data_IF_290550368911
#
_entry.id   IF_290550368911
#
_cell.length_a   1.000
_cell.length_b   1.000
_cell.length_c   1.000
_cell.angle_alpha   90.00
_cell.angle_beta   90.00
_cell.angle_gamma   90.00
#
_symmetry.space_group_name_H-M   'P 1'
#
loop_
_entity.id
_entity.type
_entity.pdbx_description
1 polymer ?
#
# COMPACT_ATOMS: atom_id res chain seq x y z
N UNK A 1 -7.60 12.03 -6.45
CA UNK A 1 -8.56 11.04 -7.91
C UNK A 1 -9.22 10.20 -7.54
N UNK A 2 -9.79 9.47 -8.27
CA UNK A 2 -10.26 8.50 -8.10
C UNK A 2 -9.67 7.03 -8.01
N UNK A 3 -10.34 6.53 -7.17
CA UNK A 3 -9.51 4.97 -6.95
C UNK A 3 -8.89 4.19 -8.17
N UNK A 4 -10.23 4.40 -9.57
CA UNK A 4 -9.69 4.20 -10.96
C UNK A 4 -8.66 4.60 -11.56
N UNK A 5 -8.81 6.04 -11.28
CA UNK A 5 -7.27 6.09 -11.74
C UNK A 5 -5.60 5.55 -11.08
N UNK A 6 -5.47 5.73 -9.72
CA UNK A 6 -4.40 5.15 -9.63
C UNK A 6 -4.25 3.51 -9.53
N UNK A 7 -5.36 2.99 -9.53
CA UNK A 7 -5.87 1.51 -10.46
C UNK A 7 -4.76 1.43 -11.74
N UNK A 8 -4.93 2.22 -12.53
CA UNK A 8 -4.56 2.39 -14.14
C UNK A 8 -3.37 2.55 -13.83
N UNK A 9 -2.63 3.62 -13.48
CA UNK A 9 -1.04 4.07 -12.95
C UNK A 9 -0.52 3.02 -12.51
N UNK A 10 -1.45 1.77 -11.59
CA UNK A 10 -0.28 0.50 -10.57
C UNK A 10 -0.26 -0.01 -11.77
N UNK A 11 -1.06 -0.33 -12.53
CA UNK A 11 -1.57 -1.38 -13.84
C UNK A 11 0.13 -1.18 -15.12
N UNK A 12 0.07 -0.29 -14.99
CA UNK A 12 1.19 0.08 -16.25
C UNK A 12 2.83 0.60 -15.52
N UNK A 13 2.39 0.17 -14.36
CA UNK A 13 3.74 0.20 -13.14
C UNK A 13 4.35 -1.55 -13.10
N UNK A 14 3.29 -2.26 -13.07
CA UNK A 14 3.33 -3.65 -12.97
C UNK A 14 3.97 -3.80 -14.41
N UNK A 15 2.60 -3.64 -14.94
CA UNK A 15 3.93 -3.99 -16.83
C UNK A 15 5.41 -3.92 -16.88
N UNK A 16 5.71 -2.71 -16.50
CA UNK A 16 7.09 -2.55 -16.20
C UNK A 16 7.92 -3.34 -15.60
N UNK A 17 7.48 -3.79 -14.31
CA UNK A 17 8.03 -4.69 -13.36
C UNK A 17 7.75 -6.24 -13.73
N UNK A 18 6.74 -6.14 -14.38
CA UNK A 18 6.64 -8.15 -14.95
C UNK A 18 7.80 -8.02 -16.11
N UNK A 19 8.20 -7.06 -16.86
CA UNK A 19 9.44 -6.77 -18.03
C UNK A 19 10.71 -6.99 -17.54
N UNK A 20 10.75 -6.46 -16.17
CA UNK A 20 12.30 -6.71 -15.64
C UNK A 20 12.57 -7.29 -14.68
N UNK A 21 11.22 -8.14 -14.21
CA UNK A 21 11.68 -9.53 -13.45
C UNK A 21 11.26 -11.04 -13.71
N UNK A 22 11.19 -10.74 -15.00
CA UNK A 22 10.59 -11.74 -16.00
C UNK A 22 9.37 -13.13 -15.41
N UNK A 23 8.26 -12.42 -15.08
CA UNK A 23 7.17 -13.52 -14.47
C UNK A 23 7.63 -13.71 -13.27
N UNK A 24 8.44 -13.43 -12.28
CA UNK A 24 8.40 -13.78 -10.81
C UNK A 24 7.35 -12.53 -10.28
N UNK A 25 7.10 -11.72 -10.69
CA UNK A 25 5.33 -10.85 -9.40
C UNK A 25 4.38 -11.45 -10.31
N UNK A 26 3.44 -11.78 -9.50
CA UNK A 26 1.81 -12.32 -9.83
C UNK A 26 1.36 -11.21 -8.87
N UNK A 27 0.70 -10.35 -9.62
CA UNK A 27 -0.20 -9.34 -9.30
C UNK A 27 -1.96 -9.42 -9.43
N UNK A 28 -2.47 -9.16 -8.26
CA UNK A 28 -3.96 -9.76 -8.10
C UNK A 28 -4.69 -8.46 -7.76
N UNK A 29 -5.96 -7.94 -8.84
CA UNK A 29 -6.50 -6.77 -7.77
C UNK A 29 -8.58 -7.15 -7.73
N UNK A 30 -8.69 -7.30 -6.25
CA UNK A 30 -9.47 -7.78 -5.83
C UNK A 30 -10.89 -6.24 -5.38
N UNK A 31 -11.19 -5.51 -6.26
CA UNK A 31 -11.87 -4.25 -6.18
C UNK A 31 -13.49 -4.46 -5.97
N UNK A 32 -14.10 -4.22 -5.18
CA UNK A 32 -15.40 -4.01 -4.76
C UNK A 32 -15.67 -2.80 -5.99
N UNK A 33 -17.21 -3.00 -6.84
CA UNK A 33 -17.82 -2.44 -7.95
C UNK A 33 -17.47 -0.44 -6.88
N UNK A 34 -18.13 -0.88 -6.36
CA UNK A 34 -18.52 0.73 -5.72
C UNK A 34 -17.12 1.30 -4.94
N UNK A 35 -16.19 0.87 -4.98
CA UNK A 35 -14.74 1.71 -4.61
C UNK A 35 -14.09 2.60 -5.21
N UNK A 36 -14.39 1.96 -6.59
CA UNK A 36 -13.53 2.01 -8.11
C UNK A 36 -13.71 3.67 -8.30
N UNK A 37 -14.71 4.61 -7.80
CA UNK A 37 -14.84 5.73 -7.60
C UNK A 37 -14.51 6.58 -6.52
N UNK A 38 -14.76 6.03 -5.68
CA UNK A 38 -14.01 6.47 -4.70
C UNK A 38 -12.47 7.26 -4.72
N UNK A 39 -12.91 8.50 -3.79
CA UNK A 39 -11.58 9.86 -4.34
C UNK A 39 -10.56 9.07 -3.33
N UNK A 40 -8.99 9.96 -3.38
CA UNK A 40 -7.80 9.41 -2.64
C UNK A 40 -6.76 10.31 -3.10
N UNK A 41 -5.73 10.52 -2.30
CA UNK A 41 -4.88 11.47 -2.55
C UNK A 41 -4.11 10.90 -3.63
N UNK A 42 -3.27 11.47 -4.60
CA UNK A 42 -2.48 10.69 -5.58
C UNK A 42 -1.15 10.48 -5.05
N UNK A 43 -0.92 9.24 -5.97
CA UNK A 43 0.27 8.66 -5.64
C UNK A 43 0.35 8.17 -4.21
N UNK A 44 -0.65 7.78 -3.36
CA UNK A 44 -0.78 6.96 -2.30
C UNK A 44 -0.61 5.11 -2.40
N UNK A 45 -1.29 4.59 -3.60
CA UNK A 45 -1.02 3.28 -3.90
C UNK A 45 0.13 2.24 -4.25
N UNK A 46 0.70 3.19 -5.00
CA UNK A 46 2.35 3.27 -5.94
C UNK A 46 2.85 2.78 -5.18
N UNK A 47 3.73 4.08 -4.58
CA UNK A 47 4.58 3.60 -3.34
C UNK A 47 4.46 2.43 -2.80
N UNK A 48 3.25 2.18 -2.62
CA UNK A 48 3.22 0.62 -1.15
C UNK A 48 3.20 -0.15 -1.95
N UNK A 49 2.83 -0.34 -3.34
CA UNK A 49 2.94 -1.62 -3.93
C UNK A 49 4.50 -1.47 -4.61
N UNK A 50 5.18 -0.58 -4.75
CA UNK A 50 6.84 -0.01 -4.84
C UNK A 50 7.55 -1.17 -3.71
N UNK A 51 7.63 -0.51 -2.10
CA UNK A 51 7.90 -1.54 -1.07
C UNK A 51 7.40 -3.11 -1.86
N UNK A 52 6.75 -3.44 -1.99
CA UNK A 52 6.75 -4.67 -2.08
C UNK A 52 7.53 -5.40 -3.32
N UNK A 53 7.21 -4.77 -3.99
CA UNK A 53 7.73 -5.64 -5.21
C UNK A 53 9.51 -5.72 -4.98
N UNK A 54 9.90 -4.39 -4.31
CA UNK A 54 11.05 -4.65 -3.78
C UNK A 54 11.99 -5.53 -2.50
N UNK A 55 10.78 -5.43 -1.67
CA UNK A 55 11.41 -6.39 -0.57
C UNK A 55 10.86 -7.95 -0.96
N UNK A 56 9.71 -7.91 -1.72
CA UNK A 56 9.35 -9.16 -2.32
C UNK A 56 10.19 -9.83 -3.68
N UNK A 57 10.62 -9.51 -4.07
CA UNK A 57 11.13 -9.66 -5.83
C UNK A 57 12.65 -9.90 -5.29
N UNK A 58 13.27 -9.00 -4.50
CA UNK A 58 14.81 -8.74 -5.13
C UNK A 58 15.35 -9.59 -3.91
N UNK A 59 14.30 -10.17 -2.62
CA UNK A 59 14.66 -10.59 -1.33
C UNK A 59 14.65 -12.02 -1.03
N UNK A 60 13.67 -12.62 -2.30
CA UNK A 60 13.19 -14.00 -2.01
C UNK A 60 13.42 -14.51 -3.46
N UNK A 61 13.16 -16.22 -3.11
CA UNK A 61 13.67 -16.79 -4.21
C UNK A 61 12.64 -17.14 -4.92
N UNK A 62 11.36 -16.69 -4.31
CA UNK A 62 10.04 -17.18 -5.12
C UNK A 62 9.50 -16.32 -5.65
N UNK A 63 8.39 -16.95 -6.46
CA UNK A 63 7.55 -15.65 -6.84
C UNK A 63 6.96 -14.70 -5.90
N UNK A 64 6.84 -13.72 -6.50
CA UNK A 64 6.82 -12.50 -5.33
C UNK A 64 5.00 -12.13 -5.63
N UNK A 65 3.75 -12.56 -4.67
CA UNK A 65 2.54 -12.52 -5.26
C UNK A 65 2.55 -11.13 -4.04
N UNK A 66 1.03 -10.30 -4.67
CA UNK A 66 0.95 -9.23 -4.49
C UNK A 66 -0.59 -8.98 -4.86
N UNK A 67 -1.33 -8.99 -3.48
CA UNK A 67 -2.61 -8.88 -3.70
C UNK A 67 -3.30 -7.75 -3.17
N UNK A 68 -3.99 -6.89 -4.21
CA UNK A 68 -4.48 -5.30 -3.40
C UNK A 68 -5.83 -5.31 -3.48
N UNK A 69 -6.70 -5.40 -2.49
CA UNK A 69 -7.96 -5.70 -2.14
C UNK A 69 -8.44 -3.69 -1.84
N UNK A 70 -9.82 -3.90 -2.20
CA UNK A 70 -10.26 -2.67 -1.66
C UNK A 70 -11.72 -2.37 -1.58
N UNK A 71 -12.73 -2.24 -0.26
CA UNK A 71 -13.70 -1.92 -0.35
C UNK A 71 -14.53 -0.65 0.79
N UNK A 72 -15.68 -0.48 0.07
CA UNK A 72 -16.57 0.78 1.02
C UNK A 72 -16.52 -0.09 2.55
N UNK A 73 -16.15 0.33 3.67
CA UNK A 73 -17.08 0.15 4.42
C UNK A 73 -17.01 1.04 5.56
N UNK A 74 -18.21 1.21 6.24
CA UNK A 74 -18.52 2.45 7.27
C UNK A 74 -18.05 3.59 7.27
N UNK A 75 -17.80 4.21 6.19
CA UNK A 75 -17.96 5.30 5.51
C UNK A 75 -16.79 5.71 5.56
N UNK A 76 -15.80 4.38 4.99
CA UNK A 76 -13.79 4.51 4.56
C UNK A 76 -13.72 3.09 3.24
N UNK A 77 -13.16 4.05 2.47
CA UNK A 77 -12.44 2.94 1.27
C UNK A 77 -11.28 2.50 2.53
N UNK A 78 -11.43 1.07 2.22
CA UNK A 78 -10.37 0.11 2.92
C UNK A 78 -9.90 -0.02 1.93
N UNK A 79 -8.27 0.23 1.95
CA UNK A 79 -7.34 -0.51 1.01
C UNK A 79 -6.21 -1.26 1.15
N UNK A 80 -6.72 -2.51 0.79
CA UNK A 80 -5.31 -3.48 1.53
C UNK A 80 -4.39 -4.28 0.62
N UNK A 81 -2.81 -3.82 0.71
CA UNK A 81 -2.19 -4.32 0.06
C UNK A 81 -1.30 -5.71 0.66
N UNK A 82 -1.20 -6.77 0.16
CA UNK A 82 -1.22 -7.90 0.73
C UNK A 82 0.63 -8.48 -0.34
N UNK A 83 1.35 -8.86 0.06
CA UNK A 83 2.70 -9.34 -0.34
C UNK A 83 3.29 -10.36 0.73
N UNK A 84 3.78 -11.90 -0.05
CA UNK A 84 4.24 -12.44 0.48
C UNK A 84 6.35 -12.58 0.77
N UNK A 85 6.40 -11.31 0.64
CA UNK A 85 8.09 -11.23 0.88
C UNK A 85 7.92 -11.32 2.75
N UNK A 86 9.24 -10.72 2.83
CA UNK A 86 10.17 -10.97 3.76
C UNK A 86 9.77 -10.52 5.04
N UNK A 87 8.97 -9.48 4.63
CA UNK A 87 7.88 -9.13 6.04
C UNK A 87 8.49 -7.68 6.53
N UNK A 88 8.31 -7.34 7.85
CA UNK A 88 8.61 -6.02 8.04
C UNK A 88 8.92 -5.89 9.83
N UNK A 89 9.66 -5.30 10.59
CA UNK A 89 10.16 -5.10 11.58
C UNK A 89 8.98 -4.43 12.41
N UNK A 90 8.31 -5.51 13.64
CA UNK A 90 7.40 -5.46 14.41
C UNK A 90 7.17 -4.06 15.02
N UNK A 91 5.84 -3.27 14.54
CA UNK A 91 5.84 -1.47 15.23
C UNK A 91 6.76 -0.44 14.62
N UNK A 92 7.08 -1.15 13.16
CA UNK A 92 7.86 -0.23 12.45
C UNK A 92 6.98 1.17 12.58
N UNK A 93 5.74 1.12 12.21
CA UNK A 93 5.26 2.60 11.90
C UNK A 93 5.23 3.42 13.15
N UNK A 94 5.12 2.92 14.68
CA UNK A 94 5.44 3.10 15.79
C UNK A 94 6.82 3.89 15.81
N UNK A 95 7.81 2.85 15.84
CA UNK A 95 8.74 3.00 16.27
C UNK A 95 9.18 4.51 14.89
N UNK A 96 8.61 4.48 13.77
CA UNK A 96 9.21 5.69 13.15
C UNK A 96 8.80 7.16 13.43
N UNK A 97 7.16 6.83 13.92
CA UNK A 97 6.65 8.64 15.06
C UNK A 97 7.16 8.98 16.51
N UNK A 98 7.47 7.51 17.13
CA UNK A 98 8.28 8.37 18.08
C UNK A 98 9.74 8.36 17.75
N UNK A 99 10.37 8.52 17.04
CA UNK A 99 12.08 8.81 16.73
C UNK A 99 12.69 7.46 17.17
N UNK A 100 12.29 6.73 17.62
CA UNK A 100 13.08 5.51 17.88
C UNK A 100 13.47 4.57 16.67
N UNK A 101 13.57 4.53 15.20
CA UNK A 101 13.86 4.66 14.07
C UNK A 101 13.80 5.64 13.01
N UNK A 102 14.92 6.35 12.50
CA UNK A 102 15.07 6.79 11.42
C UNK A 102 14.43 6.16 10.13
N UNK A 103 13.52 6.83 9.39
CA UNK A 103 13.29 6.47 7.98
C UNK A 103 14.10 6.16 7.01
N UNK A 104 14.27 5.01 6.79
CA UNK A 104 15.27 4.19 5.74
C UNK A 104 14.54 3.67 4.68
N UNK A 105 15.00 3.74 3.51
CA UNK A 105 14.31 2.79 2.56
C UNK A 105 12.87 2.74 3.09
N UNK A 106 11.92 1.31 2.86
CA UNK A 106 10.58 1.23 2.95
C UNK A 106 9.63 2.18 3.81
N UNK A 107 11.17 2.37 5.03
CA UNK A 107 10.56 3.11 6.26
C UNK A 107 9.92 4.96 5.85
N UNK A 108 11.02 5.09 4.80
CA UNK A 108 10.61 6.35 4.24
C UNK A 108 9.38 6.80 3.55
N UNK A 109 8.91 5.68 2.83
CA UNK A 109 8.07 5.83 2.00
C UNK A 109 6.12 5.45 2.95
N UNK A 110 6.64 4.67 3.81
CA UNK A 110 5.31 4.54 4.63
C UNK A 110 5.22 5.87 5.53
N UNK A 111 6.51 6.13 6.07
CA UNK A 111 6.72 7.30 7.05
C UNK A 111 5.16 8.69 6.43
N UNK A 112 6.34 9.01 5.17
CA UNK A 112 5.96 9.87 4.15
C UNK A 112 4.29 9.61 3.93
N UNK A 113 3.81 8.60 3.92
CA UNK A 113 2.21 8.28 3.37
C UNK A 113 1.51 8.47 4.67
N UNK A 114 2.21 7.99 6.03
CA UNK A 114 1.29 8.00 7.59
C UNK A 114 0.87 9.63 7.16
N UNK A 115 2.51 10.82 7.37
CA UNK A 115 2.10 11.61 7.76
C UNK A 115 1.01 12.81 6.84
N UNK A 116 1.19 12.36 5.89
CA UNK A 116 0.45 12.88 4.36
C UNK A 116 -1.50 12.88 4.84
N UNK A 117 -1.40 11.36 5.07
CA UNK A 117 -2.79 11.10 5.51
C UNK A 117 -3.12 11.90 6.33
N UNK A 118 -2.66 11.91 7.53
CA UNK A 118 -2.51 12.65 8.86
C UNK A 118 -2.98 14.25 8.55
N UNK A 119 -2.38 15.03 7.41
CA UNK A 119 -2.45 16.36 7.21
C UNK A 119 -3.76 16.16 6.77
N UNK A 120 -3.75 15.42 5.56
CA UNK A 120 -5.10 16.08 4.71
C UNK A 120 -6.76 15.27 5.74
N UNK A 121 -6.55 14.68 5.95
CA UNK A 121 -7.94 14.19 6.94
C UNK A 121 -8.11 14.81 8.18
N UNK A 122 -6.82 15.14 8.87
CA UNK A 122 -6.53 15.18 10.36
C UNK A 122 -6.79 14.62 11.18
N UNK A 123 -6.80 13.32 11.14
CA UNK A 123 -6.93 12.12 11.57
C UNK A 123 -5.71 11.14 11.69
N UNK A 124 -5.77 10.31 13.07
CA UNK A 124 -4.81 9.18 13.24
C UNK A 124 -4.85 8.02 12.54
N UNK A 125 -4.15 7.05 12.64
CA UNK A 125 -4.03 5.85 12.47
C UNK A 125 -5.12 5.26 11.23
N UNK A 126 -4.89 5.99 10.08
CA UNK A 126 -5.60 5.91 9.13
C UNK A 126 -4.62 4.75 8.27
N UNK A 127 -2.98 4.52 8.55
CA UNK A 127 -2.18 3.40 7.94
C UNK A 127 -1.75 2.72 9.00
N UNK A 128 -1.94 1.19 8.84
CA UNK A 128 -1.37 0.29 9.44
C UNK A 128 -0.71 -0.98 8.57
N UNK A 129 0.07 -1.59 9.74
CA UNK A 129 1.53 -2.18 8.80
C UNK A 129 1.42 -3.78 9.80
N UNK A 130 1.08 -4.62 9.30
CA UNK A 130 1.39 -5.95 10.19
C UNK A 130 2.09 -7.44 9.24
N UNK A 131 2.45 -7.96 9.73
CA UNK A 131 3.23 -8.92 8.81
C UNK A 131 1.85 -10.01 8.70
N UNK A 132 2.50 -10.73 7.39
CA UNK A 132 1.10 -11.49 7.19
C UNK A 132 1.79 -13.34 7.14
N UNK A 133 0.93 -13.54 7.50
CA UNK A 133 1.11 -15.57 8.08
C UNK A 133 1.03 -16.28 6.76
N UNK A 134 2.09 -16.88 6.41
CA UNK A 134 2.89 -17.31 7.19
C UNK A 134 3.91 -16.46 6.89
N UNK A 135 4.41 -15.48 5.80
CA UNK A 135 5.54 -14.44 5.82
C UNK A 135 4.50 -13.59 5.19
N UNK A 136 5.23 -12.15 5.03
CA UNK A 136 4.74 -11.04 4.08
C UNK A 136 4.39 -9.99 4.99
N UNK A 137 4.04 -8.52 4.12
CA UNK A 137 3.34 -7.79 4.89
C UNK A 137 2.16 -8.00 4.60
N UNK A 138 1.30 -6.84 5.49
CA UNK A 138 -0.28 -6.49 5.14
C UNK A 138 -0.28 -4.85 5.92
N UNK A 139 -0.15 -3.74 4.23
CA UNK A 139 -0.96 -2.52 4.66
C UNK A 139 -2.02 -2.52 4.27
N UNK A 140 -2.96 -1.10 5.48
CA UNK A 140 -3.97 -1.36 5.26
C UNK A 140 -4.20 -0.09 5.48
N UNK A 141 -4.91 0.65 4.66
CA UNK A 141 -5.37 2.21 4.08
C UNK A 141 -6.50 2.49 4.69
N UNK A 142 -7.54 2.73 5.24
CA UNK A 142 -8.50 3.66 5.64
C UNK A 142 -8.71 5.30 5.26
N UNK A 143 -9.45 5.25 4.14
CA UNK A 143 -9.68 6.72 3.34
C UNK A 143 -10.83 6.87 3.50
N UNK A 144 -11.12 8.05 4.90
CA UNK A 144 -12.61 8.69 4.55
C UNK A 144 -13.00 8.90 3.50
N UNK A 145 -14.32 8.40 3.11
CA UNK A 145 -15.54 8.78 2.37
C UNK A 145 -15.52 10.18 2.15
N UNK A 146 -15.43 10.79 0.96
CA UNK A 146 -15.39 12.54 1.13
C UNK A 146 -16.12 13.15 0.11
N UNK A 147 -16.78 13.94 -0.47
CA UNK A 147 -16.84 14.19 -1.71
C UNK A 147 -15.88 14.92 -2.31
N UNK A 148 -15.00 16.03 -1.38
CA UNK A 148 -13.89 16.86 -2.15
C UNK A 148 -12.70 16.51 -1.12
N UNK A 149 -11.86 15.98 -2.23
CA UNK A 149 -10.24 15.93 -1.42
C UNK A 149 -9.35 16.87 -1.96
N UNK A 150 -8.81 17.87 -0.88
CA UNK A 150 -7.78 18.89 -1.13
C UNK A 150 -6.20 18.36 -1.85
#
# INVERSE_FOLDING_TARGET
IPLREELQLLDHYIIIQKIRFQDKIHFQKNIQDNAYDCLLPKLILQPLVENSVNYGVETTAHTCQIIVNAELKEGYLLLCIEDNGIGIENNLLEKLESGKRKPQGSGIGLHNINSRLQIIYNQKNLLSIKNAVPQGTVVTLKIPETADII
#
